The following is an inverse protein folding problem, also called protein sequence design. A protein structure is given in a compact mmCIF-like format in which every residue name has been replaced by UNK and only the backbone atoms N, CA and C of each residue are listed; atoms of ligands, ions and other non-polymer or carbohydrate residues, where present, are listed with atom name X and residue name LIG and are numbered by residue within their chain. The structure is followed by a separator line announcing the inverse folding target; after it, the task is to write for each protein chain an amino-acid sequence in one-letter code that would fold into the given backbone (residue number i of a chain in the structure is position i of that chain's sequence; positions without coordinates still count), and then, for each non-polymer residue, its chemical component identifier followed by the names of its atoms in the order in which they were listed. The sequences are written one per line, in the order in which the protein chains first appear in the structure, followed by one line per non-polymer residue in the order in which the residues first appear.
data_IF_472553098135
#
_entry.id   IF_472553098135
#
_cell.length_a   1.000
_cell.length_b   1.000
_cell.length_c   1.000
_cell.angle_alpha   90.00
_cell.angle_beta   90.00
_cell.angle_gamma   90.00
#
_symmetry.space_group_name_H-M   'P 1'
#
loop_
_entity.id
_entity.type
_entity.pdbx_description
1 polymer ?
#
# COMPACT_ATOMS: atom_id res chain seq x y z
N UNK A 1 18.05 -3.02 7.95
CA UNK A 1 16.81 -3.76 8.01
C UNK A 1 16.05 -2.99 6.64
N UNK A 2 16.01 -2.59 5.74
CA UNK A 2 15.61 -2.56 4.46
C UNK A 2 15.45 -3.44 3.32
N UNK A 3 15.28 -4.76 3.07
CA UNK A 3 15.56 -5.54 2.67
C UNK A 3 14.78 -6.59 2.70
N UNK A 4 13.71 -6.01 3.49
CA UNK A 4 12.08 -7.30 2.56
C UNK A 4 11.33 -6.33 1.50
N UNK A 5 10.93 -7.15 0.34
CA UNK A 5 10.20 -6.69 -0.81
C UNK A 5 10.71 -5.66 -1.37
N UNK A 6 11.70 -6.85 -2.56
CA UNK A 6 12.10 -6.46 -3.97
C UNK A 6 11.53 -8.00 -4.12
N UNK A 7 10.54 -8.32 -4.25
CA UNK A 7 9.13 -9.16 -4.77
C UNK A 7 8.73 -8.80 -6.02
N UNK A 8 9.43 -9.35 -7.25
CA UNK A 8 8.73 -9.53 -8.28
C UNK A 8 8.61 -8.08 -9.08
N UNK A 9 9.31 -8.29 -10.74
CA UNK A 9 9.00 -7.29 -11.61
C UNK A 9 8.00 -7.72 -12.42
N UNK A 10 6.66 -7.66 -11.98
CA UNK A 10 5.58 -7.60 -12.44
C UNK A 10 5.37 -5.77 -12.50
N UNK A 11 5.48 -5.24 -13.68
CA UNK A 11 5.01 -4.23 -13.58
C UNK A 11 4.07 -3.04 -13.16
N UNK A 12 3.78 -3.05 -11.82
CA UNK A 12 3.24 -2.94 -10.99
C UNK A 12 3.67 -1.14 -11.20
N UNK A 13 2.64 -0.30 -11.81
CA UNK A 13 3.22 0.80 -11.91
C UNK A 13 2.82 1.24 -10.51
N UNK A 14 3.72 2.63 -10.13
CA UNK A 14 2.92 3.58 -8.91
C UNK A 14 1.45 3.82 -8.94
N UNK A 15 1.04 4.10 -9.95
CA UNK A 15 -0.59 4.39 -10.39
C UNK A 15 -0.82 3.34 -9.97
N UNK A 16 -0.88 2.08 -10.24
CA UNK A 16 -1.45 0.23 -10.21
C UNK A 16 -1.53 0.68 -8.84
N UNK A 17 -0.52 0.35 -7.79
CA UNK A 17 -1.09 0.81 -6.45
C UNK A 17 -1.39 1.67 -5.91
N UNK A 18 -1.54 3.01 -6.00
CA UNK A 18 -2.80 3.75 -5.95
C UNK A 18 -3.94 3.23 -5.76
N UNK A 19 -4.30 3.08 -7.20
CA UNK A 19 -5.99 2.04 -7.63
C UNK A 19 -6.33 1.26 -7.16
N UNK A 20 -5.03 0.28 -6.73
CA UNK A 20 -5.46 -0.79 -5.44
C UNK A 20 -5.74 -0.22 -4.11
N UNK A 21 -4.94 0.79 -3.73
CA UNK A 21 -4.82 1.22 -2.01
C UNK A 21 -6.22 1.86 -1.85
N UNK A 22 -6.41 2.45 -3.21
CA UNK A 22 -8.06 3.40 -3.25
C UNK A 22 -9.17 2.46 -2.97
N UNK A 23 -9.24 1.03 -3.95
CA UNK A 23 -9.97 -0.01 -3.83
C UNK A 23 -9.86 -0.79 -2.83
N UNK A 24 -8.95 -0.78 -2.10
CA UNK A 24 -8.72 -1.62 -0.82
C UNK A 24 -9.11 -0.61 0.27
N UNK A 25 -9.11 0.85 0.78
CA UNK A 25 -9.78 1.75 1.22
C UNK A 25 -11.22 1.74 1.17
N UNK A 26 -11.55 1.88 0.26
CA UNK A 26 -13.35 1.31 0.33
C UNK A 26 -14.02 0.48 0.36
N UNK A 27 -13.02 -0.65 0.27
CA UNK A 27 -13.76 -2.25 0.60
C UNK A 27 -13.60 -1.84 2.37
N UNK A 28 -12.28 -1.67 2.84
CA UNK A 28 -12.07 -1.66 4.35
C UNK A 28 -13.48 -0.63 4.92
N UNK A 29 -13.79 0.13 4.67
CA UNK A 29 -14.66 1.51 4.93
C UNK A 29 -14.52 1.59 6.52
N UNK A 30 -14.76 1.62 7.68
CA UNK A 30 -14.60 2.04 8.37
C UNK A 30 -13.00 1.70 9.54
N UNK A 31 -12.58 0.71 8.81
CA UNK A 31 -11.04 0.04 8.98
C UNK A 31 -10.18 0.60 8.18
N UNK A 32 -10.43 1.16 6.80
CA UNK A 32 -9.44 1.75 5.90
C UNK A 32 -8.30 2.63 6.79
N UNK A 33 -8.81 3.22 7.94
CA UNK A 33 -7.75 4.04 9.07
C UNK A 33 -6.47 3.03 9.36
N UNK A 34 -6.47 2.13 8.92
CA UNK A 34 -5.35 0.81 9.06
C UNK A 34 -4.36 1.05 7.39
N UNK A 35 -4.52 1.57 6.73
CA UNK A 35 -3.91 1.97 5.49
C UNK A 35 -2.82 2.96 5.75
N UNK A 36 -2.05 3.33 6.03
CA UNK A 36 -1.01 4.61 6.54
C UNK A 36 -0.86 5.16 5.06
N UNK A 37 -0.30 6.21 4.74
CA UNK A 37 0.35 6.90 3.42
C UNK A 37 1.63 7.35 4.37
N UNK A 38 2.66 7.03 3.81
CA UNK A 38 3.83 7.44 4.24
C UNK A 38 4.84 8.14 3.36
N UNK A 39 5.20 8.94 3.17
CA UNK A 39 5.20 10.11 2.13
C UNK A 39 6.72 9.92 1.70
N UNK A 40 6.74 9.68 0.40
CA UNK A 40 8.50 9.42 -0.12
C UNK A 40 8.33 7.74 -0.27
N UNK A 41 7.89 6.95 0.81
CA UNK A 41 7.89 5.12 0.62
C UNK A 41 6.70 4.31 -0.05
N UNK A 42 5.58 5.09 0.44
CA UNK A 42 4.61 4.93 0.28
C UNK A 42 3.18 4.25 0.88
N UNK A 43 3.03 2.42 0.77
CA UNK A 43 1.96 2.65 2.23
C UNK A 43 1.76 1.68 3.04
N UNK A 44 1.51 1.36 4.46
CA UNK A 44 1.71 0.47 5.19
C UNK A 44 0.28 0.21 6.04
N UNK A 45 0.66 -1.24 6.40
CA UNK A 45 -0.54 -1.51 7.74
C UNK A 45 -0.09 -1.30 8.75
N UNK A 46 -1.23 -0.35 9.67
CA UNK A 46 -1.02 -0.35 11.02
C UNK A 46 -0.87 -1.86 11.71
N UNK A 47 -0.07 -1.91 12.93
CA UNK A 47 0.54 -3.19 13.62
C UNK A 47 0.53 -4.14 12.77
N UNK A 48 1.80 -4.12 11.51
CA UNK A 48 2.52 -5.28 11.14
C UNK A 48 3.71 -5.32 11.21
#
# INVERSE_FOLDING_TARGET
MVDAVRGEDALVSERAVDLLVMGLRGKLADFAHYVETVRGVGYRLRGA
#
